data_IF_298280554242
#
_entry.id   IF_298280554242
#
_cell.length_a   1.000
_cell.length_b   1.000
_cell.length_c   1.000
_cell.angle_alpha   90.00
_cell.angle_beta   90.00
_cell.angle_gamma   90.00
#
_symmetry.space_group_name_H-M   'P 1'
#
loop_
_entity.id
_entity.type
_entity.pdbx_description
1 polymer ?
#
# COMPACT_ATOMS: atom_id res chain seq x y z
N UNK A 1 15.07 -52.30 30.32
CA UNK A 1 13.78 -51.79 29.13
C UNK A 1 13.53 -50.44 29.19
N UNK A 2 13.96 -49.82 27.93
CA UNK A 2 13.77 -48.75 27.36
C UNK A 2 12.64 -48.71 26.57
N UNK A 3 11.13 -47.64 27.06
CA UNK A 3 10.63 -47.31 26.46
C UNK A 3 9.60 -46.15 26.03
N UNK A 4 9.79 -45.37 25.31
CA UNK A 4 8.62 -43.99 25.71
C UNK A 4 8.89 -42.85 26.27
N UNK A 5 9.46 -41.70 25.50
CA UNK A 5 8.06 -40.56 24.48
C UNK A 5 8.87 -39.44 25.09
N UNK A 6 9.73 -39.02 24.16
CA UNK A 6 10.10 -37.81 23.57
C UNK A 6 8.73 -36.88 24.03
N UNK A 7 8.01 -36.11 24.54
CA UNK A 7 6.66 -35.08 23.76
C UNK A 7 7.08 -33.95 24.81
N UNK A 8 8.28 -32.93 24.02
CA UNK A 8 7.96 -31.41 25.06
C UNK A 8 9.03 -30.46 23.68
N UNK A 9 8.10 -30.46 21.98
CA UNK A 9 9.10 -29.48 21.39
C UNK A 9 7.68 -28.66 20.44
N UNK A 10 6.56 -28.60 21.12
CA UNK A 10 5.28 -27.64 20.20
C UNK A 10 5.71 -26.01 20.21
N UNK A 11 6.40 -25.84 21.56
CA UNK A 11 5.67 -24.25 21.77
C UNK A 11 7.35 -22.97 20.82
N UNK A 12 8.29 -24.11 21.28
CA UNK A 12 9.57 -23.11 20.51
C UNK A 12 9.32 -23.06 18.87
N UNK A 13 8.47 -23.68 18.20
CA UNK A 13 8.09 -23.87 16.74
C UNK A 13 6.92 -22.71 16.28
N UNK A 14 6.04 -23.00 17.37
CA UNK A 14 4.73 -21.92 17.36
C UNK A 14 5.33 -20.63 17.47
N UNK A 15 6.41 -19.96 18.58
CA UNK A 15 7.04 -19.17 19.17
C UNK A 15 7.54 -18.60 18.19
N UNK A 16 8.31 -19.11 17.29
CA UNK A 16 9.32 -18.77 15.97
C UNK A 16 8.54 -18.57 15.03
N UNK A 17 7.20 -19.25 14.65
CA UNK A 17 6.51 -18.66 13.39
C UNK A 17 5.49 -17.38 13.80
N UNK A 18 5.22 -17.30 14.96
CA UNK A 18 4.69 -16.16 15.49
C UNK A 18 5.33 -14.49 15.11
N UNK A 19 6.92 -15.12 15.89
CA UNK A 19 7.54 -13.97 15.17
C UNK A 19 7.81 -13.60 14.02
N UNK A 20 7.57 -14.53 13.16
CA UNK A 20 7.88 -14.75 11.54
C UNK A 20 6.71 -13.55 11.34
N UNK A 21 5.29 -14.30 11.66
CA UNK A 21 4.06 -13.41 11.17
C UNK A 21 4.52 -11.90 11.55
N UNK A 22 4.58 -11.62 12.70
CA UNK A 22 4.60 -9.98 13.41
C UNK A 22 5.86 -9.13 12.76
N UNK A 23 7.05 -10.33 12.22
CA UNK A 23 7.28 -8.98 11.85
C UNK A 23 7.33 -9.20 9.84
N UNK A 24 6.35 -9.71 9.13
CA UNK A 24 6.21 -9.58 8.29
C UNK A 24 5.01 -8.79 8.20
N UNK A 25 4.19 -8.99 9.02
CA UNK A 25 2.70 -7.86 9.22
C UNK A 25 3.23 -6.60 9.74
N UNK A 26 4.71 -5.92 10.07
CA UNK A 26 5.08 -4.34 10.30
C UNK A 26 5.70 -3.84 8.87
N UNK A 27 6.51 -5.13 8.23
CA UNK A 27 6.47 -4.98 6.58
C UNK A 27 5.79 -4.43 6.31
N UNK A 28 4.36 -4.92 5.99
CA UNK A 28 2.99 -4.42 5.17
C UNK A 28 2.83 -3.09 5.57
N UNK A 29 2.38 -2.84 7.29
CA UNK A 29 1.88 -1.57 7.65
C UNK A 29 2.73 -0.64 6.92
N UNK A 30 4.34 -0.83 6.96
CA UNK A 30 4.99 0.13 6.48
C UNK A 30 5.07 0.49 4.61
N UNK A 31 4.21 -0.35 3.94
CA UNK A 31 3.77 -0.40 2.70
C UNK A 31 2.43 0.40 2.63
N UNK A 32 1.74 0.27 3.39
CA UNK A 32 0.13 0.98 3.29
C UNK A 32 0.25 2.41 3.87
N UNK A 33 1.11 2.99 4.81
CA UNK A 33 1.33 4.05 5.05
C UNK A 33 2.08 4.96 3.40
N UNK A 34 3.10 4.23 2.83
CA UNK A 34 3.71 4.72 1.31
C UNK A 34 2.39 4.64 0.63
N UNK A 35 1.60 4.00 0.46
CA UNK A 35 0.51 4.04 -0.25
C UNK A 35 -0.49 5.22 -0.21
N UNK A 36 -1.07 5.19 1.14
CA UNK A 36 -2.15 5.98 1.40
C UNK A 36 -1.29 7.53 1.78
N UNK A 37 0.14 7.76 2.09
CA UNK A 37 0.32 9.12 1.49
C UNK A 37 0.55 9.34 0.62
N UNK A 38 0.56 8.54 -0.58
CA UNK A 38 0.61 8.82 -2.36
C UNK A 38 -0.82 9.33 -2.32
N UNK A 39 -1.75 8.65 -2.28
CA UNK A 39 -3.20 8.75 -2.51
C UNK A 39 -3.44 10.27 -2.18
N UNK A 40 -3.24 10.31 -0.40
CA UNK A 40 -3.55 11.68 -0.02
C UNK A 40 -2.93 12.80 -0.76
N UNK A 41 -1.61 12.20 -1.40
CA UNK A 41 -0.57 14.01 -1.61
C UNK A 41 -1.06 13.94 -3.23
N UNK A 42 -1.92 13.03 -4.13
CA UNK A 42 -2.61 13.04 -4.77
C UNK A 42 -3.63 13.87 -5.35
N UNK A 43 -4.48 13.59 -4.43
CA UNK A 43 -6.09 14.05 -4.01
C UNK A 43 -5.51 15.62 -3.60
N UNK A 44 -4.78 15.79 -2.90
CA UNK A 44 -4.93 17.13 -2.46
C UNK A 44 -4.75 18.85 -3.43
N UNK A 45 -4.35 17.97 -4.63
CA UNK A 45 -3.77 19.52 -5.09
C UNK A 45 -4.76 18.94 -6.67
N UNK A 46 -6.14 19.16 -6.79
CA UNK A 46 -6.47 19.09 -8.52
C UNK A 46 -6.00 20.39 -8.84
N UNK A 47 -6.33 20.46 -10.59
CA UNK A 47 -5.56 22.16 -10.86
C UNK A 47 -7.44 21.79 -12.18
N UNK A 48 -7.52 22.99 -11.57
CA UNK A 48 -8.71 23.28 -12.46
C UNK A 48 -8.57 24.25 -14.17
N UNK A 49 -8.87 23.72 -14.88
CA UNK A 49 -8.10 24.34 -16.58
C UNK A 49 -9.45 25.27 -16.77
N UNK A 50 -9.68 26.23 -17.39
CA UNK A 50 -10.51 26.71 -18.34
C UNK A 50 -9.76 27.09 -19.34
N UNK A 51 -10.98 26.55 -20.57
CA UNK A 51 -10.89 26.46 -21.50
C UNK A 51 -11.89 27.18 -22.74
N UNK A 52 -12.12 28.81 -23.12
CA UNK A 52 -12.87 28.99 -24.14
C UNK A 52 -12.47 28.36 -25.47
N UNK A 53 -13.58 27.20 -25.56
CA UNK A 53 -13.75 27.11 -26.94
C UNK A 53 -13.92 27.72 -27.94
N UNK A 54 -12.76 27.84 -29.00
CA UNK A 54 -12.65 28.75 -30.01
C UNK A 54 -13.96 28.66 -31.55
N UNK A 55 -14.29 27.62 -31.08
CA UNK A 55 -15.46 27.12 -32.34
C UNK A 55 -17.13 27.41 -31.48
N UNK A 56 -17.48 27.25 -30.68
CA UNK A 56 -18.71 27.61 -30.37
C UNK A 56 -18.83 28.99 -28.87
N UNK A 57 -17.74 29.03 -28.51
CA UNK A 57 -17.41 30.34 -27.34
C UNK A 57 -17.63 29.66 -26.35
N UNK A 58 -18.23 28.50 -26.10
CA UNK A 58 -18.43 28.09 -24.87
C UNK A 58 -17.16 27.69 -23.87
N UNK A 59 -17.30 28.06 -22.37
CA UNK A 59 -16.28 27.92 -21.37
C UNK A 59 -16.31 26.21 -20.85
N UNK A 60 -15.16 25.76 -21.21
CA UNK A 60 -15.32 24.32 -20.61
C UNK A 60 -14.17 24.35 -19.74
N UNK A 61 -14.49 23.78 -18.63
CA UNK A 61 -13.68 23.70 -17.46
C UNK A 61 -13.76 22.34 -17.17
N UNK A 62 -12.18 21.91 -16.93
CA UNK A 62 -10.86 20.38 -16.58
C UNK A 62 -10.78 20.40 -15.60
N UNK A 63 -11.10 19.17 -14.56
CA UNK A 63 -10.47 18.98 -13.46
C UNK A 63 -9.09 18.09 -13.51
N UNK A 64 -7.99 18.91 -13.61
CA UNK A 64 -6.98 18.04 -13.74
C UNK A 64 -6.62 16.99 -12.42
N UNK A 65 -6.60 15.63 -12.85
CA UNK A 65 -5.86 14.91 -11.21
C UNK A 65 -4.56 14.14 -12.01
N UNK A 66 -4.05 14.34 -11.55
CA UNK A 66 -2.65 13.56 -11.68
C UNK A 66 -2.55 11.88 -11.34
N UNK A 67 -2.35 10.85 -11.47
CA UNK A 67 -2.02 9.58 -11.25
C UNK A 67 -0.24 9.06 -11.39
N UNK A 68 0.07 8.73 -10.04
CA UNK A 68 1.68 8.13 -10.02
C UNK A 68 1.35 6.94 -10.30
N UNK A 69 1.92 6.29 -11.41
CA UNK A 69 1.77 5.00 -11.43
C UNK A 69 3.67 4.42 -11.64
N UNK A 70 4.07 4.33 -10.79
CA UNK A 70 5.53 3.80 -9.91
C UNK A 70 5.67 2.50 -10.85
N UNK A 71 6.44 2.34 -11.88
CA UNK A 71 6.76 0.49 -12.80
C UNK A 71 7.68 0.49 -11.60
N UNK A 72 7.78 -0.18 -10.89
CA UNK A 72 8.60 -1.29 -10.39
C UNK A 72 9.31 -2.38 -11.13
N UNK A 73 10.59 -1.63 -11.59
CA UNK A 73 11.64 -2.44 -12.37
C UNK A 73 12.55 -3.64 -11.41
N UNK A 74 11.96 -4.50 -11.29
CA UNK A 74 12.82 -5.92 -10.60
C UNK A 74 14.30 -6.11 -11.47
#
# INVERSE_FOLDING_TARGET
>A
MPDKTEKKKPTMEQEQMKRRVEMLDKRLDNIDSVVTALVERVMRQPVTIEVTCPKCGNVVQMLLTSNIKSSGKG
#
